data_IF_378768977177
#
_entry.id   IF_378768977177
#
_cell.length_a   1.000
_cell.length_b   1.000
_cell.length_c   1.000
_cell.angle_alpha   90.00
_cell.angle_beta   90.00
_cell.angle_gamma   90.00
#
_symmetry.space_group_name_H-M   'P 1'
#
loop_
_entity.id
_entity.type
_entity.pdbx_description
1 polymer ?
#
# COMPACT_ATOMS: atom_id res chain seq x y z
N UNK A 1 -16.75 -4.24 34.61
CA UNK A 1 -16.27 -5.15 33.14
C UNK A 1 -16.48 -3.86 32.28
N UNK A 2 -16.37 -2.49 32.41
CA UNK A 2 -15.89 -1.61 31.35
C UNK A 2 -14.76 -1.14 31.08
N UNK A 3 -13.78 -1.36 32.03
CA UNK A 3 -12.30 -0.53 31.44
C UNK A 3 -11.06 -1.06 31.19
N UNK A 4 -11.99 -2.59 30.02
CA UNK A 4 -11.28 -3.07 29.07
C UNK A 4 -10.76 -2.86 27.28
N UNK A 5 -12.02 -2.03 26.99
CA UNK A 5 -12.34 -1.69 25.69
C UNK A 5 -12.07 -0.38 25.35
N UNK A 6 -11.24 0.38 25.58
CA UNK A 6 -10.43 1.82 25.49
C UNK A 6 -9.97 1.67 24.73
N UNK A 7 -8.98 0.85 23.86
CA UNK A 7 -8.28 0.86 23.25
C UNK A 7 -9.18 1.20 21.52
N UNK A 8 -8.26 2.09 20.95
CA UNK A 8 -8.73 2.65 19.73
C UNK A 8 -7.80 1.75 18.22
N UNK A 9 -8.58 1.28 17.61
CA UNK A 9 -8.32 0.69 15.93
C UNK A 9 -8.44 2.08 15.67
N UNK A 10 -7.60 2.18 14.81
CA UNK A 10 -7.52 2.78 13.29
C UNK A 10 -8.80 4.67 14.11
N UNK A 11 -7.93 5.07 15.13
CA UNK A 11 -8.81 6.31 15.47
C UNK A 11 -10.17 5.87 16.03
N UNK A 12 -11.01 4.22 15.46
CA UNK A 12 -12.23 4.27 15.85
C UNK A 12 -12.04 3.22 17.56
N UNK A 13 -12.93 3.43 18.54
CA UNK A 13 -12.82 2.63 19.83
C UNK A 13 -13.67 1.35 19.58
N UNK A 14 -12.47 0.70 20.27
CA UNK A 14 -12.92 -1.06 19.84
C UNK A 14 -14.46 -0.92 20.00
N UNK A 15 -15.45 -0.61 20.72
CA UNK A 15 -16.87 -0.81 20.41
C UNK A 15 -17.60 -0.79 19.62
N UNK A 16 -17.14 0.28 18.74
CA UNK A 16 -17.57 0.13 17.22
C UNK A 16 -16.99 -1.13 16.45
N UNK A 17 -15.36 -1.38 16.45
CA UNK A 17 -14.72 -2.02 15.32
C UNK A 17 -14.96 -2.86 15.63
N UNK A 18 -15.06 -4.06 16.97
CA UNK A 18 -15.58 -5.01 16.76
C UNK A 18 -17.05 -5.39 16.39
N UNK A 19 -17.86 -4.94 16.30
CA UNK A 19 -19.29 -4.90 15.16
C UNK A 19 -18.89 -4.65 13.97
N UNK A 20 -17.96 -4.02 13.88
CA UNK A 20 -17.80 -3.73 12.42
C UNK A 20 -17.10 -4.53 11.62
N UNK A 21 -16.16 -5.31 12.18
CA UNK A 21 -15.27 -6.09 12.19
C UNK A 21 -15.67 -7.92 11.65
N UNK A 22 -17.14 -7.87 12.63
CA UNK A 22 -17.73 -9.53 12.82
C UNK A 22 -18.69 -9.17 11.77
N UNK A 23 -19.33 -7.63 11.04
CA UNK A 23 -20.27 -8.06 10.03
C UNK A 23 -19.64 -8.08 8.66
N UNK A 24 -18.58 -7.36 9.02
CA UNK A 24 -17.52 -7.43 7.69
C UNK A 24 -16.98 -9.02 7.12
N UNK A 25 -16.60 -9.79 8.26
CA UNK A 25 -16.19 -10.74 8.04
C UNK A 25 -17.54 -11.71 7.99
N UNK A 26 -18.78 -11.65 8.49
CA UNK A 26 -19.54 -12.49 8.14
C UNK A 26 -20.10 -12.26 6.71
N UNK A 27 -20.49 -10.99 6.12
CA UNK A 27 -20.97 -10.64 4.93
C UNK A 27 -20.02 -11.51 3.96
N UNK A 28 -18.35 -11.43 3.95
CA UNK A 28 -17.50 -11.92 3.49
C UNK A 28 -17.99 -13.51 3.15
N UNK A 29 -17.72 -14.11 4.10
CA UNK A 29 -17.77 -15.57 4.16
C UNK A 29 -18.66 -16.26 4.13
N UNK A 30 -19.95 -15.58 4.60
CA UNK A 30 -21.06 -15.94 3.93
C UNK A 30 -21.51 -15.85 3.15
N UNK A 31 -21.16 -15.10 1.95
CA UNK A 31 -21.38 -15.04 0.69
C UNK A 31 -22.41 -13.93 0.05
N UNK A 32 -22.57 -12.93 1.44
CA UNK A 32 -23.37 -11.99 1.03
C UNK A 32 -23.11 -10.82 0.45
N UNK A 33 -22.23 -10.92 -0.47
CA UNK A 33 -21.31 -9.65 -0.74
C UNK A 33 -22.43 -9.09 -2.56
N UNK A 34 -22.51 -7.81 -2.60
CA UNK A 34 -22.91 -7.51 -3.18
C UNK A 34 -21.93 -7.16 -4.88
N UNK A 35 -21.68 -8.24 -5.14
CA UNK A 35 -20.99 -8.81 -6.60
C UNK A 35 -21.74 -7.77 -7.69
N UNK A 36 -20.71 -6.83 -8.41
CA UNK A 36 -20.54 -6.21 -9.27
C UNK A 36 -19.88 -6.88 -10.21
N UNK A 37 -20.22 -7.25 -11.52
CA UNK A 37 -19.35 -7.25 -13.19
C UNK A 37 -18.61 -6.42 -13.71
N UNK A 38 -17.38 -6.18 -13.48
CA UNK A 38 -16.46 -5.12 -13.89
C UNK A 38 -16.10 -5.58 -14.74
N UNK A 39 -15.62 -4.60 -16.29
CA UNK A 39 -15.31 -5.15 -17.36
C UNK A 39 -13.80 -4.68 -17.23
N UNK A 40 -12.59 -5.79 -17.29
CA UNK A 40 -11.30 -5.22 -17.17
C UNK A 40 -11.22 -5.31 -18.69
N UNK A 41 -9.95 -4.10 -18.82
CA UNK A 41 -9.51 -3.86 -19.89
C UNK A 41 -8.66 -5.33 -20.12
N UNK A 42 -7.66 -5.83 -19.46
CA UNK A 42 -6.25 -6.52 -19.46
C UNK A 42 -6.14 -7.64 -19.66
N UNK A 43 -7.59 -8.09 -19.66
CA UNK A 43 -7.90 -9.67 -19.94
C UNK A 43 -9.66 -9.70 -20.60
N UNK A 44 -9.88 -8.80 -21.62
CA UNK A 44 -10.65 -8.60 -22.31
C UNK A 44 -11.96 -9.73 -21.54
N UNK A 45 -11.86 -9.96 -20.20
CA UNK A 45 -12.72 -10.82 -19.16
C UNK A 45 -13.69 -9.73 -18.30
N UNK A 46 -15.07 -10.42 -17.98
CA UNK A 46 -15.64 -9.77 -16.62
C UNK A 46 -15.04 -10.30 -15.20
N UNK A 47 -14.74 -9.00 -14.63
CA UNK A 47 -14.31 -9.59 -13.28
C UNK A 47 -15.85 -9.31 -11.98
N UNK A 48 -15.62 -10.51 -11.27
CA UNK A 48 -16.86 -10.34 -10.65
C UNK A 48 -16.25 -9.66 -9.31
N UNK A 49 -16.75 -8.23 -9.14
CA UNK A 49 -16.03 -7.68 -7.72
C UNK A 49 -17.16 -7.23 -7.33
N UNK A 50 -16.65 -6.63 -5.50
CA UNK A 50 -17.34 -6.00 -4.75
C UNK A 50 -16.97 -4.85 -4.22
N UNK A 51 -16.85 -3.32 -5.29
CA UNK A 51 -16.04 -2.17 -4.63
C UNK A 51 -15.66 -2.01 -3.28
N UNK A 52 -17.46 -1.79 -2.53
CA UNK A 52 -17.57 -0.83 -1.39
C UNK A 52 -16.75 -2.62 -0.29
N UNK A 53 -17.31 -3.30 -0.67
CA UNK A 53 -16.88 -4.37 -0.10
C UNK A 53 -15.32 -4.98 0.50
N UNK A 54 -14.58 -4.52 -0.70
CA UNK A 54 -13.07 -4.64 -0.73
C UNK A 54 -12.66 -3.39 0.11
N UNK A 55 -13.26 -2.58 -0.12
CA UNK A 55 -13.14 -1.50 0.79
C UNK A 55 -13.00 -1.50 2.70
N UNK A 56 -14.33 -2.09 2.48
CA UNK A 56 -14.49 -2.35 4.38
C UNK A 56 -13.66 -3.02 4.47
N UNK A 57 -13.48 -4.39 3.62
CA UNK A 57 -12.54 -5.62 4.46
C UNK A 57 -11.02 -5.11 4.30
N UNK A 58 -10.54 -4.21 3.06
CA UNK A 58 -9.34 -3.60 3.71
C UNK A 58 -8.88 -2.96 4.93
N UNK A 59 -10.27 -2.19 5.34
CA UNK A 59 -10.40 -1.46 6.43
C UNK A 59 -10.22 -2.55 7.58
N UNK A 60 -11.08 -3.19 7.64
CA UNK A 60 -11.31 -4.05 8.61
C UNK A 60 -10.09 -5.00 8.83
N UNK A 61 -9.36 -5.44 7.85
CA UNK A 61 -8.19 -6.48 8.49
C UNK A 61 -6.69 -5.52 8.50
N UNK A 62 -7.12 -4.27 7.43
CA UNK A 62 -5.44 -4.07 7.72
C UNK A 62 -5.83 -2.83 8.90
N UNK A 63 -6.66 -2.83 9.98
CA UNK A 63 -7.24 -2.02 10.78
C UNK A 63 -6.41 -2.96 11.80
N UNK A 64 -6.76 -4.42 12.32
CA UNK A 64 -6.60 -5.05 12.92
C UNK A 64 -5.19 -5.69 12.75
N UNK A 65 -4.35 -5.54 11.59
CA UNK A 65 -3.35 -5.43 11.83
C UNK A 65 -2.42 -4.37 12.28
N UNK A 66 -2.75 -3.69 11.72
CA UNK A 66 -2.11 -1.81 12.18
C UNK A 66 -2.59 -1.95 13.52
N UNK A 67 -3.41 -2.67 14.74
CA UNK A 67 -3.32 -2.18 15.97
C UNK A 67 -2.08 -3.66 16.42
N UNK A 68 -2.57 -4.80 15.98
CA UNK A 68 -1.55 -5.69 16.20
C UNK A 68 -0.10 -5.35 16.28
N UNK A 69 0.69 -4.50 14.98
CA UNK A 69 1.20 -3.65 14.87
C UNK A 69 2.00 -2.83 16.07
N UNK A 70 1.30 -1.82 16.39
CA UNK A 70 1.13 -1.26 17.09
C UNK A 70 1.43 -1.73 19.19
N UNK A 71 0.76 -2.79 18.96
CA UNK A 71 0.84 -3.65 20.54
C UNK A 71 2.02 -4.53 20.82
N UNK A 72 2.50 -5.30 19.91
CA UNK A 72 3.31 -5.76 19.81
C UNK A 72 5.20 -4.70 19.77
N UNK A 73 5.36 -4.88 20.95
CA UNK A 73 6.61 -3.61 21.43
C UNK A 73 7.85 -3.88 20.29
N UNK A 74 8.22 -5.31 20.30
CA UNK A 74 9.28 -5.26 19.32
C UNK A 74 9.09 -4.77 17.62
N UNK A 75 7.86 -5.09 17.06
CA UNK A 75 7.13 -4.69 15.54
C UNK A 75 6.95 -2.97 15.48
N UNK A 76 6.64 -2.68 16.99
CA UNK A 76 6.83 -1.14 16.72
C UNK A 76 7.69 -0.37 16.85
N UNK A 77 9.00 -0.84 17.74
CA UNK A 77 10.36 0.30 17.63
C UNK A 77 10.97 -0.11 16.93
N UNK A 78 11.27 -1.38 16.34
CA UNK A 78 12.47 -1.80 15.18
C UNK A 78 11.64 -2.16 13.63
N UNK A 79 10.60 -2.51 13.49
CA UNK A 79 10.23 -3.32 12.22
C UNK A 79 9.06 -1.96 11.66
N UNK A 80 8.74 -0.68 12.26
CA UNK A 80 8.08 0.09 11.43
C UNK A 80 6.50 -0.46 11.63
N UNK A 81 6.26 -1.09 12.92
CA UNK A 81 4.75 -2.09 13.66
C UNK A 81 3.73 -1.71 12.96
N UNK A 82 3.29 -0.50 12.69
CA UNK A 82 1.89 -0.04 11.91
C UNK A 82 1.55 -0.29 10.66
N UNK A 83 2.79 -0.43 9.77
CA UNK A 83 3.12 -0.33 8.71
C UNK A 83 3.21 -1.81 7.55
N UNK A 84 4.18 -2.66 8.43
CA UNK A 84 4.81 -3.55 8.10
C UNK A 84 4.07 -4.40 8.34
N UNK A 85 2.99 -4.80 9.33
CA UNK A 85 2.59 -5.68 9.73
C UNK A 85 1.53 -6.24 8.92
N UNK A 86 0.09 -5.18 8.55
CA UNK A 86 -0.59 -4.86 7.31
C UNK A 86 -0.01 -5.63 5.91
N UNK A 87 0.90 -5.32 5.94
CA UNK A 87 1.54 -5.93 4.55
C UNK A 87 2.11 -6.85 4.59
N UNK A 88 2.49 -7.88 5.46
CA UNK A 88 3.02 -9.33 5.69
C UNK A 88 1.81 -9.83 6.10
N UNK A 89 0.85 -9.41 7.01
CA UNK A 89 -0.31 -9.66 7.35
C UNK A 89 -1.37 -10.49 6.10
N UNK A 90 -1.29 -9.25 5.31
CA UNK A 90 -2.42 -9.24 4.08
C UNK A 90 -1.57 -10.22 2.96
N UNK A 91 -0.50 -10.31 2.81
CA UNK A 91 -0.13 -11.29 1.60
C UNK A 91 0.47 -12.86 2.46
N UNK A 92 0.18 -12.74 3.46
CA UNK A 92 0.09 -14.08 4.66
C UNK A 92 -1.12 -14.59 4.20
N UNK A 93 -2.38 -13.77 4.42
CA UNK A 93 -3.52 -14.53 4.16
C UNK A 93 -4.10 -14.88 2.89
N UNK A 94 -3.38 -13.75 2.13
CA UNK A 94 -3.93 -14.02 0.83
C UNK A 94 -2.72 -15.31 0.16
N UNK A 95 -1.81 -15.73 0.71
CA UNK A 95 -1.04 -16.76 0.24
C UNK A 95 -1.69 -18.37 1.27
N UNK A 96 -2.30 -18.27 2.70
CA UNK A 96 -2.81 -19.43 3.10
C UNK A 96 -4.35 -19.65 2.29
N UNK A 97 -4.20 -18.35 1.43
CA UNK A 97 -6.05 -18.65 0.94
C UNK A 97 -7.01 -18.27 1.16
N UNK A 98 -7.05 -17.65 2.16
CA UNK A 98 -7.76 -17.29 3.43
C UNK A 98 -8.80 -15.87 2.76
N UNK A 99 -8.39 -15.11 1.90
CA UNK A 99 -9.01 -13.98 1.24
C UNK A 99 -9.78 -14.68 0.02
N UNK A 100 -11.12 -14.72 0.04
CA UNK A 100 -12.51 -14.76 -1.14
C UNK A 100 -11.10 -14.20 -2.58
N UNK A 101 -11.17 -15.10 -3.97
CA UNK A 101 -11.04 -14.07 -5.24
C UNK A 101 -11.66 -13.34 -5.16
N UNK A 102 -12.93 -13.14 -5.40
CA UNK A 102 -13.48 -11.93 -5.58
C UNK A 102 -13.16 -10.79 -4.64
N UNK A 103 -12.43 -10.91 -3.91
CA UNK A 103 -11.43 -9.34 -2.71
C UNK A 103 -10.57 -9.52 -3.84
N UNK A 104 -9.62 -10.13 -4.17
CA UNK A 104 -8.48 -10.35 -4.40
C UNK A 104 -8.58 -9.55 -5.86
N UNK A 105 -9.54 -9.73 -6.90
CA UNK A 105 -10.41 -8.92 -7.92
C UNK A 105 -10.42 -7.99 -7.71
N UNK A 106 -11.34 -7.32 -6.58
CA UNK A 106 -11.75 -6.18 -6.41
C UNK A 106 -10.23 -5.29 -5.86
N UNK A 107 -9.60 -5.64 -5.50
CA UNK A 107 -7.99 -5.15 -4.91
C UNK A 107 -7.22 -4.82 -6.43
N UNK A 108 -7.66 -5.74 -6.91
CA UNK A 108 -6.49 -5.94 -8.78
C UNK A 108 -7.04 -4.62 -9.54
N UNK A 109 -8.91 -4.26 -9.25
CA UNK A 109 -9.68 -3.20 -9.55
C UNK A 109 -9.23 -2.28 -9.21
N UNK A 110 -8.88 -1.71 -7.77
CA UNK A 110 -9.12 -0.38 -7.32
C UNK A 110 -7.55 -0.22 -7.19
N UNK A 111 -6.56 -1.41 -7.53
CA UNK A 111 -5.13 -0.82 -8.29
C UNK A 111 -4.90 -0.23 -9.54
N UNK A 112 -5.51 -0.68 -10.51
CA UNK A 112 -5.62 -0.67 -12.44
C UNK A 112 -6.63 0.57 -12.22
N UNK A 113 -7.89 0.66 -11.27
CA UNK A 113 -8.68 1.48 -12.02
C UNK A 113 -8.49 3.07 -11.96
N UNK A 114 -6.92 3.85 -11.73
CA UNK A 114 -6.72 4.70 -10.91
C UNK A 114 -7.37 5.53 -9.42
N UNK A 115 -8.26 4.70 -8.72
CA UNK A 115 -8.68 4.59 -7.67
C UNK A 115 -7.37 4.96 -6.58
N UNK A 116 -6.29 4.40 -6.28
CA UNK A 116 -5.05 4.75 -5.47
C UNK A 116 -4.64 5.92 -5.78
N UNK A 117 -4.21 6.10 -7.69
CA UNK A 117 -3.62 7.66 -7.68
C UNK A 117 -4.85 9.16 -7.37
N UNK A 118 -5.89 8.44 -7.42
CA UNK A 118 -6.79 9.43 -7.00
C UNK A 118 -6.94 9.84 -5.44
N UNK A 119 -6.77 8.60 -4.80
CA UNK A 119 -6.64 8.53 -3.10
C UNK A 119 -5.57 9.56 -2.62
N UNK A 120 -4.44 9.13 -3.18
CA UNK A 120 -3.22 9.67 -3.03
C UNK A 120 -3.29 11.15 -3.43
N UNK A 121 -3.27 11.39 -4.33
CA UNK A 121 -3.56 12.66 -4.91
C UNK A 121 -4.39 13.81 -3.80
N UNK A 122 -5.66 13.06 -3.34
CA UNK A 122 -6.43 13.64 -2.70
C UNK A 122 -5.99 14.07 -1.05
N UNK A 123 -5.16 12.89 -0.66
CA UNK A 123 -4.35 12.87 0.40
C UNK A 123 -3.64 13.87 0.58
N UNK A 124 -2.55 14.35 -0.15
CA UNK A 124 -1.84 15.61 -0.79
C UNK A 124 -1.80 16.56 -0.55
N UNK A 125 -3.27 16.65 -1.46
CA UNK A 125 -3.76 18.13 -1.53
C UNK A 125 -4.73 18.71 -0.42
N UNK A 126 -4.76 17.89 0.31
CA UNK A 126 -5.67 17.85 1.78
C UNK A 126 -4.91 18.28 2.90
N UNK A 127 -3.31 17.45 2.89
CA UNK A 127 -2.12 17.99 4.00
C UNK A 127 -2.10 19.08 3.72
N UNK A 128 -1.69 19.66 2.34
CA UNK A 128 -1.10 20.46 1.98
C UNK A 128 -1.90 21.92 2.23
N UNK A 129 -3.23 21.45 2.11
CA UNK A 129 -4.33 22.88 2.35
C UNK A 129 -4.40 23.05 4.05
N UNK A 130 -4.28 22.15 4.85
CA UNK A 130 -4.59 22.13 6.34
C UNK A 130 -3.61 22.84 6.76
N UNK A 131 -2.14 22.81 6.42
CA UNK A 131 -0.95 23.09 6.74
C UNK A 131 -0.42 24.75 6.75
N UNK A 132 -0.05 25.01 7.52
CA UNK A 132 0.18 26.52 7.85
C UNK A 132 1.84 26.85 6.72
N UNK A 133 0.95 28.02 5.75
CA UNK A 133 2.16 27.96 5.22
C UNK A 133 3.58 28.66 5.51
N UNK A 134 3.51 29.08 6.92
CA UNK A 134 4.86 29.35 7.35
C UNK A 134 5.73 28.06 7.98
N UNK A 135 4.70 27.13 8.49
CA UNK A 135 5.65 25.39 8.27
C UNK A 135 5.77 24.91 7.17
N UNK A 136 4.83 25.23 6.33
CA UNK A 136 5.12 24.34 4.84
C UNK A 136 6.38 24.98 4.48
N UNK A 137 6.80 26.14 4.34
CA UNK A 137 7.90 27.33 3.83
C UNK A 137 9.15 26.43 5.03
N UNK A 138 9.16 26.52 6.35
CA UNK A 138 10.18 26.22 6.63
C UNK A 138 10.50 24.88 7.01
N UNK A 139 9.35 23.90 6.67
CA UNK A 139 9.24 22.42 6.79
C UNK A 139 10.22 22.02 5.18
N UNK A 140 9.89 22.64 4.68
CA UNK A 140 10.22 22.05 2.75
C UNK A 140 11.78 22.88 2.70
N UNK A 141 12.21 23.96 3.10
CA UNK A 141 13.58 24.37 3.33
C UNK A 141 14.55 23.60 3.94
N UNK A 142 14.19 23.28 4.91
CA UNK A 142 14.89 21.91 5.57
C UNK A 142 15.13 20.52 5.21
N UNK A 143 13.70 19.99 4.84
CA UNK A 143 14.00 18.60 4.27
C UNK A 143 14.13 18.20 3.14
N UNK A 144 14.18 19.50 1.94
CA UNK A 144 14.30 19.35 0.86
C UNK A 144 15.86 18.74 0.51
N UNK A 145 16.39 19.80 1.33
CA UNK A 145 18.18 19.37 1.25
C UNK A 145 18.83 17.84 1.68
N UNK A 146 17.95 17.42 3.10
CA UNK A 146 18.22 16.51 3.47
C UNK A 146 17.60 15.28 2.60
N UNK A 147 16.23 15.22 1.98
CA UNK A 147 15.95 13.78 1.02
C UNK A 147 16.52 14.02 -0.09
N UNK A 148 16.92 15.06 -0.58
CA UNK A 148 17.94 14.81 -2.36
C UNK A 148 19.58 14.22 -1.67
N UNK A 149 19.70 14.27 -0.57
CA UNK A 149 21.07 14.17 -0.23
C UNK A 149 20.78 12.44 -0.16
N UNK A 150 19.83 12.26 0.44
CA UNK A 150 19.94 11.11 0.94
C UNK A 150 19.45 9.89 -0.34
N UNK A 151 18.50 10.50 -1.21
CA UNK A 151 18.43 9.80 -2.51
C UNK A 151 19.60 9.85 -3.28
N UNK A 152 20.58 10.59 -3.66
CA UNK A 152 21.94 10.73 -4.31
C UNK A 152 22.72 9.80 -3.29
N UNK A 153 22.89 9.26 -2.11
CA UNK A 153 23.64 8.51 -1.59
C UNK A 153 22.95 7.05 -1.77
N UNK A 154 21.52 6.96 -1.45
CA UNK A 154 20.92 6.04 -1.79
C UNK A 154 21.19 5.07 -3.19
N UNK A 155 21.14 6.12 -4.21
CA UNK A 155 21.38 5.58 -5.20
C UNK A 155 22.96 5.11 -5.99
N UNK A 156 23.90 5.91 -5.08
CA UNK A 156 25.14 5.68 -5.08
C UNK A 156 25.48 4.14 -4.47
N UNK A 157 25.11 3.89 -3.37
CA UNK A 157 24.79 2.76 -2.61
C UNK A 157 24.36 1.61 -3.51
N UNK A 158 23.53 1.71 -4.13
CA UNK A 158 22.43 0.72 -5.10
C UNK A 158 23.07 0.73 -6.26
N UNK A 159 24.32 1.60 -7.31
CA UNK A 159 25.39 1.26 -8.25
C UNK A 159 26.34 0.62 -7.30
N UNK A 160 27.30 1.00 -6.33
CA UNK A 160 28.26 0.16 -5.53
C UNK A 160 28.07 -1.41 -5.18
N UNK A 161 26.44 -1.84 -4.71
CA UNK A 161 26.05 -3.05 -5.03
C UNK A 161 25.69 -3.89 -6.24
N UNK A 162 25.32 -3.04 -7.30
CA UNK A 162 25.67 -3.94 -8.59
C UNK A 162 26.85 -3.85 -9.41
N UNK A 163 27.87 -3.20 -9.14
CA UNK A 163 29.21 -3.20 -9.38
C UNK A 163 29.66 -4.51 -8.62
N UNK A 164 29.82 -4.57 -7.29
CA UNK A 164 29.84 -5.72 -6.11
C UNK A 164 29.32 -7.11 -6.84
N UNK A 165 27.96 -7.10 -6.97
CA UNK A 165 27.40 -8.39 -7.34
C UNK A 165 27.33 -8.79 -9.21
N UNK A 166 27.93 -8.11 -9.62
CA UNK A 166 28.36 -8.25 -11.18
C UNK A 166 27.13 -7.76 -12.18
N UNK A 167 26.07 -7.08 -11.53
CA UNK A 167 24.89 -6.93 -11.99
C UNK A 167 24.76 -6.16 -13.05
N UNK A 168 25.75 -5.23 -13.07
CA UNK A 168 25.73 -3.74 -13.95
C UNK A 168 25.34 -2.59 -13.39
N UNK A 169 26.17 -1.78 -13.30
CA UNK A 169 25.67 -0.13 -13.05
C UNK A 169 24.67 0.07 -13.45
N UNK A 170 24.09 0.09 -14.80
CA UNK A 170 23.09 0.88 -15.26
C UNK A 170 21.89 0.08 -14.90
N UNK A 171 21.63 -0.91 -14.88
CA UNK A 171 20.87 -1.90 -14.61
C UNK A 171 20.56 -2.42 -12.77
N UNK A 172 21.29 -1.63 -12.08
CA UNK A 172 20.71 -2.26 -10.74
C UNK A 172 20.41 -0.61 -10.89
N UNK A 173 21.00 1.15 -11.19
CA UNK A 173 20.11 2.03 -10.94
C UNK A 173 19.08 1.67 -11.72
N UNK A 174 18.52 1.50 -12.65
CA UNK A 174 17.12 1.31 -13.26
C UNK A 174 16.30 0.73 -12.64
N UNK A 175 16.77 -0.69 -12.70
CA UNK A 175 15.37 -2.25 -12.36
C UNK A 175 15.44 -2.31 -10.89
N UNK A 176 16.25 -1.32 -10.32
CA UNK A 176 16.42 -1.47 -9.00
C UNK A 176 16.05 -0.39 -8.16
N UNK A 177 17.19 0.43 -7.97
CA UNK A 177 17.40 1.50 -7.40
C UNK A 177 15.94 2.69 -8.06
N UNK A 178 15.83 2.77 -9.09
CA UNK A 178 14.85 3.68 -9.19
C UNK A 178 13.42 3.46 -8.90
N UNK A 179 13.17 2.02 -8.83
CA UNK A 179 11.26 1.58 -7.99
C UNK A 179 12.03 1.65 -7.14
N UNK A 180 12.58 1.55 -6.31
CA UNK A 180 12.72 1.06 -4.63
C UNK A 180 12.52 2.50 -4.59
N UNK A 181 13.19 3.69 -4.73
CA UNK A 181 13.24 5.23 -4.55
C UNK A 181 11.51 5.98 -4.66
N UNK A 182 11.00 5.46 -5.38
CA UNK A 182 9.75 5.93 -5.95
C UNK A 182 8.77 6.36 -5.05
N UNK A 183 8.84 5.89 -3.79
CA UNK A 183 7.29 5.90 -2.60
C UNK A 183 6.89 4.73 -2.75
N UNK A 184 6.94 3.53 -3.26
CA UNK A 184 6.07 1.81 -2.84
C UNK A 184 5.37 1.61 -4.45
N UNK A 185 4.79 1.30 -4.10
CA UNK A 185 3.72 0.16 -5.05
C UNK A 185 2.85 1.48 -6.39
N UNK A 186 2.30 2.24 -5.45
CA UNK A 186 1.68 2.80 -6.27
C UNK A 186 2.52 4.07 -7.19
N UNK A 187 3.86 4.36 -6.87
CA UNK A 187 4.65 5.14 -7.72
C UNK A 187 4.99 4.67 -8.65
N UNK A 188 6.57 4.07 -8.97
CA UNK A 188 7.35 3.79 -9.76
C UNK A 188 7.10 2.00 -10.01
N UNK A 189 6.66 1.01 -9.07
CA UNK A 189 6.57 -0.30 -9.02
C UNK A 189 6.22 -0.61 -9.74
N UNK A 190 4.80 0.07 -10.52
CA UNK A 190 3.55 -0.57 -11.43
C UNK A 190 4.24 0.43 -13.13
N UNK A 191 4.64 2.01 -12.92
CA UNK A 191 4.62 2.71 -13.76
C UNK A 191 5.80 2.48 -14.18
N UNK A 192 6.97 2.63 -13.81
CA UNK A 192 8.44 2.05 -14.30
C UNK A 192 8.21 0.84 -15.25
N UNK A 193 8.17 -0.21 -14.91
CA UNK A 193 7.97 -1.29 -15.73
C UNK A 193 7.18 -1.40 -16.90
N UNK A 194 6.20 -0.43 -16.75
CA UNK A 194 5.14 -0.41 -18.06
C UNK A 194 5.16 0.53 -18.71
N UNK A 195 6.39 1.71 -18.41
CA UNK A 195 7.07 2.36 -19.00
C UNK A 195 8.60 1.73 -19.81
N UNK A 196 9.39 1.12 -18.87
CA UNK A 196 10.55 0.33 -19.60
C UNK A 196 9.74 -0.90 -20.93
N UNK A 197 8.53 -1.66 -20.66
CA UNK A 197 8.04 -2.58 -21.97
C UNK A 197 7.80 -1.35 -22.86
N UNK A 198 7.17 -0.52 -22.68
CA UNK A 198 6.87 0.24 -23.90
C UNK A 198 7.77 0.93 -24.86
N UNK A 199 9.22 1.18 -24.26
CA UNK A 199 10.64 1.07 -24.22
C UNK A 199 11.12 0.77 -25.27
N UNK A 200 11.53 -0.83 -24.53
CA UNK A 200 12.37 -2.00 -24.79
C UNK A 200 11.70 -3.02 -25.85
N UNK A 201 10.34 -2.44 -25.95
CA UNK A 201 9.50 -3.86 -26.85
C UNK A 201 9.36 -5.14 -26.05
N UNK A 202 10.53 -5.49 -24.73
CA UNK A 202 10.09 -7.03 -24.23
C UNK A 202 8.97 -6.39 -22.43
N UNK A 203 8.18 -7.73 -22.06
CA UNK A 203 7.43 -7.45 -21.13
C UNK A 203 8.55 -7.36 -20.04
N UNK A 204 8.71 -6.56 -19.37
CA UNK A 204 9.22 -6.04 -17.92
C UNK A 204 8.21 -5.77 -16.80
N UNK A 205 6.57 -6.62 -16.80
CA UNK A 205 6.00 -6.37 -15.60
C UNK A 205 5.97 -7.38 -14.95
N UNK A 206 6.17 -7.28 -13.63
CA UNK A 206 6.48 -8.44 -12.57
C UNK A 206 4.85 -9.35 -12.43
#
# INVERSE_FOLDING_TARGET
MEKKLNFKVCGLPAKYFIPFFIIVMATVYLGFMPVVKIYSNDAGKYMATSFIMTIAYLMAVGGLFFWLGNTIPIVNNYLGGACLLPLIGASFLNYVGLVPQELVNGVKVLMGGGFQDAYIAMLLVGSILVMDRKVLLGATARYMPTILGSQVFALGFCMLAGLVTGYGIPEALFDIGAPCMSGGSGGAMTTLPALYSSLSGTDMTP
#
